data_IF_719886182746
#
_entry.id   IF_719886182746
#
_cell.length_a   1.000
_cell.length_b   1.000
_cell.length_c   1.000
_cell.angle_alpha   90.00
_cell.angle_beta   90.00
_cell.angle_gamma   90.00
#
_symmetry.space_group_name_H-M   'P 1'
#
loop_
_entity.id
_entity.type
_entity.pdbx_description
1 polymer ?
#
# COMPACT_ATOMS: atom_id res chain seq x y z
N UNK A 1 -26.24 -49.22 26.28
CA UNK A 1 -25.10 -49.55 25.26
C UNK A 1 -23.43 -49.07 25.14
N UNK A 2 -23.33 -49.33 26.30
CA UNK A 2 -21.61 -48.51 26.54
C UNK A 2 -20.26 -48.79 25.78
N UNK A 3 -20.37 -48.03 24.97
CA UNK A 3 -18.68 -48.27 24.11
C UNK A 3 -17.79 -48.33 25.04
N UNK A 4 -16.91 -49.49 24.51
CA UNK A 4 -15.70 -49.71 25.32
C UNK A 4 -14.47 -49.13 25.41
N UNK A 5 -13.98 -48.97 27.00
CA UNK A 5 -13.16 -47.81 27.21
C UNK A 5 -11.94 -47.24 26.24
N UNK A 6 -11.73 -48.77 26.16
CA UNK A 6 -10.76 -48.53 25.06
C UNK A 6 -10.80 -47.81 23.65
N UNK A 7 -11.90 -47.86 22.72
CA UNK A 7 -12.27 -47.10 21.72
C UNK A 7 -12.43 -45.41 21.66
N UNK A 8 -12.91 -45.45 23.22
CA UNK A 8 -13.08 -44.02 23.69
C UNK A 8 -11.63 -43.70 23.66
N UNK A 9 -10.56 -44.44 24.25
CA UNK A 9 -9.15 -43.93 24.36
C UNK A 9 -8.21 -43.62 22.77
N UNK A 10 -9.04 -44.06 22.29
CA UNK A 10 -8.25 -44.42 20.90
C UNK A 10 -8.83 -43.04 20.08
N UNK A 11 -9.71 -43.12 20.43
CA UNK A 11 -10.57 -41.54 19.49
C UNK A 11 -9.95 -40.39 20.04
N UNK A 12 -10.16 -40.30 21.21
CA UNK A 12 -9.26 -39.43 21.74
C UNK A 12 -7.88 -39.14 21.63
N UNK A 13 -7.16 -39.91 21.31
CA UNK A 13 -5.81 -39.92 21.09
C UNK A 13 -5.79 -39.56 19.30
N UNK A 14 -6.61 -39.99 18.09
CA UNK A 14 -6.93 -40.07 17.01
C UNK A 14 -7.15 -38.13 16.76
N UNK A 15 -8.23 -37.50 17.98
CA UNK A 15 -8.61 -36.34 17.97
C UNK A 15 -7.92 -35.44 18.46
N UNK A 16 -6.46 -36.10 19.61
CA UNK A 16 -5.23 -34.68 19.47
C UNK A 16 -4.35 -34.63 17.90
N UNK A 17 -3.84 -35.98 17.63
CA UNK A 17 -3.36 -36.13 16.17
C UNK A 17 -4.03 -35.15 15.43
N UNK A 18 -5.38 -35.27 14.90
CA UNK A 18 -5.78 -34.28 13.70
C UNK A 18 -5.55 -32.91 14.25
N UNK A 19 -5.72 -33.00 15.92
CA UNK A 19 -5.62 -31.21 15.97
C UNK A 19 -4.12 -30.56 15.92
N UNK A 20 -3.07 -31.95 16.01
CA UNK A 20 -1.85 -30.83 15.90
C UNK A 20 -1.24 -30.87 14.17
N UNK A 21 -1.79 -31.26 13.47
CA UNK A 21 -1.54 -31.01 12.13
C UNK A 21 -2.23 -30.15 11.34
N UNK A 22 -3.49 -29.43 12.32
CA UNK A 22 -4.30 -28.43 12.04
C UNK A 22 -3.21 -26.79 11.79
N UNK A 23 -2.90 -26.35 10.62
CA UNK A 23 -2.46 -24.84 10.84
C UNK A 23 -3.54 -23.96 11.30
N UNK A 24 -2.33 -23.31 12.05
CA UNK A 24 -3.02 -22.63 13.32
C UNK A 24 -3.29 -20.92 12.31
N UNK A 25 -4.23 -20.48 11.86
CA UNK A 25 -4.50 -18.98 10.81
C UNK A 25 -3.34 -18.06 11.67
N UNK A 26 -2.24 -17.24 11.09
CA UNK A 26 -1.59 -16.56 11.55
C UNK A 26 -2.22 -15.30 10.53
N UNK A 27 -3.02 -14.36 11.68
CA UNK A 27 -2.77 -13.11 10.87
C UNK A 27 -1.69 -12.04 11.33
N UNK A 28 -1.22 -11.87 10.21
CA UNK A 28 0.10 -11.03 10.51
C UNK A 28 -0.03 -9.41 9.53
N UNK A 29 -0.42 -8.53 10.77
CA UNK A 29 -0.73 -7.24 10.92
C UNK A 29 0.31 -6.36 10.17
N UNK A 30 0.19 -5.53 9.35
CA UNK A 30 1.56 -5.17 9.15
C UNK A 30 2.26 -4.06 9.88
N UNK A 31 3.26 -3.88 10.94
CA UNK A 31 3.64 -2.82 11.43
C UNK A 31 3.48 -1.34 10.97
N UNK A 32 3.27 -1.23 9.92
CA UNK A 32 3.02 0.71 9.81
C UNK A 32 1.49 0.59 9.71
N UNK A 33 0.96 -0.59 10.24
CA UNK A 33 -0.63 -0.19 9.98
C UNK A 33 -1.33 -0.13 11.49
N UNK A 34 -0.13 -0.64 12.42
CA UNK A 34 -0.51 -0.42 13.92
C UNK A 34 0.84 0.34 14.46
N UNK A 35 1.78 0.95 13.63
CA UNK A 35 2.99 2.08 14.38
C UNK A 35 2.84 3.22 13.97
N UNK A 36 2.61 4.36 14.14
CA UNK A 36 3.34 5.42 13.88
C UNK A 36 4.29 5.86 13.86
N UNK A 37 5.23 6.44 12.66
CA UNK A 37 6.85 6.79 13.27
C UNK A 37 6.76 8.24 14.18
N UNK A 38 7.36 8.31 15.21
CA UNK A 38 7.20 9.45 16.01
C UNK A 38 8.77 10.37 15.46
N UNK A 39 7.96 12.18 15.16
CA UNK A 39 8.64 12.52 15.04
C UNK A 39 8.60 13.11 12.90
N UNK A 40 7.84 12.09 12.12
CA UNK A 40 7.75 12.39 11.00
C UNK A 40 6.67 13.51 10.75
N UNK A 41 7.09 14.96 10.11
CA UNK A 41 6.60 15.81 9.72
C UNK A 41 6.48 15.26 7.92
N UNK A 42 4.98 15.37 7.71
CA UNK A 42 3.98 15.15 6.60
C UNK A 42 4.91 16.41 5.76
N UNK A 43 5.63 16.27 5.04
CA UNK A 43 6.53 16.48 3.26
C UNK A 43 5.70 16.85 2.31
N UNK A 44 4.88 17.78 2.69
CA UNK A 44 3.69 18.10 1.27
C UNK A 44 4.68 18.22 -0.30
N UNK A 45 4.48 16.53 -0.85
CA UNK A 45 5.51 16.75 -1.89
C UNK A 45 4.80 17.33 -3.82
N UNK A 46 4.65 18.51 -3.75
CA UNK A 46 3.95 19.09 -5.18
C UNK A 46 4.42 18.51 -5.98
N UNK A 47 4.30 17.65 -7.04
CA UNK A 47 4.51 16.97 -8.32
C UNK A 47 3.88 17.76 -9.60
N UNK A 48 4.26 18.58 -10.37
CA UNK A 48 4.20 18.54 -11.73
C UNK A 48 3.82 17.59 -12.77
N UNK A 49 3.11 17.21 -13.39
CA UNK A 49 3.26 16.03 -14.64
C UNK A 49 3.21 16.77 -15.56
N UNK A 50 4.80 17.65 -16.47
CA UNK A 50 4.26 18.18 -17.41
C UNK A 50 4.27 16.96 -18.91
N UNK A 51 3.32 17.22 -19.32
CA UNK A 51 2.57 16.55 -20.68
C UNK A 51 3.24 17.29 -22.34
N UNK A 52 4.16 17.17 -22.51
CA UNK A 52 4.59 18.01 -23.80
C UNK A 52 4.15 16.82 -25.19
N UNK A 53 4.08 17.52 -25.96
CA UNK A 53 3.22 17.40 -27.17
C UNK A 53 3.55 15.68 -27.74
N UNK A 54 1.88 15.35 -28.28
CA UNK A 54 2.36 14.20 -28.95
C UNK A 54 3.03 14.27 -30.11
N UNK A 55 3.20 12.92 -31.44
CA UNK A 55 4.04 12.71 -32.17
C UNK A 55 3.39 13.57 -33.59
N UNK A 56 3.61 14.62 -33.77
CA UNK A 56 3.08 15.02 -34.83
C UNK A 56 2.37 16.50 -34.19
N UNK A 57 1.75 16.64 -33.50
CA UNK A 57 0.27 17.61 -32.88
C UNK A 57 0.77 18.54 -31.78
N UNK A 58 1.42 18.39 -30.95
CA UNK A 58 2.22 19.38 -29.74
C UNK A 58 3.38 19.98 -29.69
N UNK A 59 3.72 20.29 -30.67
CA UNK A 59 5.23 20.92 -30.83
C UNK A 59 5.37 22.16 -31.75
N UNK A 60 3.73 22.69 -31.86
CA UNK A 60 3.89 24.16 -32.52
C UNK A 60 4.98 24.92 -31.48
N UNK A 61 6.44 25.25 -31.65
CA UNK A 61 6.85 26.46 -31.24
C UNK A 61 6.63 27.97 -31.12
N UNK A 62 5.19 27.73 -31.12
CA UNK A 62 4.34 29.02 -30.76
C UNK A 62 3.79 29.18 -30.08
N UNK A 63 3.05 28.66 -29.50
CA UNK A 63 2.33 28.42 -27.93
C UNK A 63 2.98 28.35 -26.86
N UNK A 64 3.02 29.60 -26.28
CA UNK A 64 3.88 29.46 -25.10
C UNK A 64 3.03 29.33 -23.63
N UNK A 65 2.17 28.26 -23.89
CA UNK A 65 1.23 28.00 -22.43
C UNK A 65 1.97 27.12 -21.29
N UNK A 66 2.69 26.21 -22.28
CA UNK A 66 3.71 25.38 -20.87
C UNK A 66 4.62 25.97 -20.19
N UNK A 67 4.60 27.09 -20.83
CA UNK A 67 6.23 27.63 -19.52
C UNK A 67 5.35 29.24 -19.23
N UNK A 68 4.38 29.80 -19.68
CA UNK A 68 3.78 30.47 -18.63
C UNK A 68 2.77 30.10 -17.16
N UNK A 69 2.77 28.66 -17.74
CA UNK A 69 1.99 27.48 -16.68
C UNK A 69 2.53 27.46 -15.30
N UNK A 70 3.95 26.92 -15.88
CA UNK A 70 5.43 26.58 -14.65
C UNK A 70 5.42 28.39 -13.84
N UNK A 71 5.53 28.99 -14.85
CA UNK A 71 6.07 30.52 -14.21
C UNK A 71 5.28 30.77 -13.37
N UNK A 72 3.78 30.77 -13.45
CA UNK A 72 2.64 31.22 -12.57
C UNK A 72 2.72 30.26 -11.17
N UNK A 73 3.01 28.71 -11.55
CA UNK A 73 2.92 27.56 -10.66
C UNK A 73 4.02 28.19 -9.31
N UNK A 74 5.60 28.67 -10.26
CA UNK A 74 6.67 28.57 -9.40
C UNK A 74 6.17 30.32 -8.76
N UNK A 75 5.38 31.08 -9.39
CA UNK A 75 5.33 32.12 -9.05
C UNK A 75 3.93 32.16 -7.49
N UNK A 76 3.39 31.09 -7.44
CA UNK A 76 2.65 30.98 -6.90
C UNK A 76 3.20 30.23 -5.52
N UNK A 77 3.85 29.79 -6.10
CA UNK A 77 5.02 29.03 -4.37
C UNK A 77 5.99 29.73 -3.72
N UNK A 78 6.19 31.16 -3.87
CA UNK A 78 7.06 31.98 -4.01
C UNK A 78 8.44 32.18 -4.56
N UNK A 79 8.47 31.34 -6.00
CA UNK A 79 10.10 31.45 -6.40
C UNK A 79 9.70 32.06 -7.56
N UNK A 80 10.36 33.20 -7.81
CA UNK A 80 10.64 34.35 -8.85
C UNK A 80 11.66 33.79 -9.34
N UNK A 81 10.95 33.54 -11.15
CA UNK A 81 12.26 33.61 -11.84
C UNK A 81 12.59 34.77 -12.81
#
# INVERSE_FOLDING_TARGET
>A
MTMNAKYKSTLLWLLVLVRMVMPIGSSAERIKDVASVAGVRDNQLLGYGLVVGLDGTGDSSSQPFTVQSLTNMLAQLGVVI
#
